data_IF_077380833483
#
_entry.id   IF_077380833483
#
_cell.length_a   1.000
_cell.length_b   1.000
_cell.length_c   1.000
_cell.angle_alpha   90.00
_cell.angle_beta   90.00
_cell.angle_gamma   90.00
#
_symmetry.space_group_name_H-M   'P 1'
#
loop_
_entity.id
_entity.type
_entity.pdbx_description
1 polymer ?
#
# COMPACT_ATOMS: atom_id res chain seq x y z
N UNK A 1 -27.58 5.78 -16.80
CA UNK A 1 -26.49 5.56 -17.16
C UNK A 1 -25.40 5.39 -18.78
N UNK A 2 -24.35 5.98 -18.50
CA UNK A 2 -24.07 6.86 -19.24
C UNK A 2 -22.71 5.74 -20.01
N UNK A 3 -22.65 5.69 -21.28
CA UNK A 3 -21.97 4.91 -21.86
C UNK A 3 -20.64 4.32 -21.43
N UNK A 4 -20.97 3.19 -20.93
CA UNK A 4 -19.34 2.62 -20.46
C UNK A 4 -18.31 2.91 -20.94
N UNK A 5 -16.94 3.30 -20.71
CA UNK A 5 -15.86 3.63 -21.62
C UNK A 5 -15.21 2.30 -21.73
N UNK A 6 -14.50 2.29 -22.43
CA UNK A 6 -13.64 1.39 -23.88
C UNK A 6 -12.74 0.53 -22.61
N UNK A 7 -12.58 -0.45 -22.23
CA UNK A 7 -11.63 -1.76 -21.55
C UNK A 7 -12.10 -1.65 -20.30
N UNK A 8 -13.40 -1.52 -19.90
CA UNK A 8 -14.05 -1.54 -18.65
C UNK A 8 -14.08 -2.70 -18.54
N UNK A 9 -14.17 -3.76 -17.45
CA UNK A 9 -14.71 -5.32 -17.22
C UNK A 9 -15.49 -5.14 -16.10
N UNK A 10 -16.24 -5.84 -15.96
CA UNK A 10 -17.46 -6.67 -15.13
C UNK A 10 -16.99 -7.82 -14.15
N UNK A 11 -17.42 -7.38 -12.87
CA UNK A 11 -17.30 -8.49 -12.11
C UNK A 11 -15.85 -9.07 -11.83
N UNK A 12 -14.76 -8.50 -11.67
CA UNK A 12 -13.31 -8.34 -11.82
C UNK A 12 -12.98 -9.17 -10.37
N UNK A 13 -12.73 -10.56 -10.32
CA UNK A 13 -11.93 -10.66 -9.15
C UNK A 13 -10.68 -10.45 -8.70
N UNK A 14 -10.91 -9.25 -7.81
CA UNK A 14 -9.68 -8.31 -6.74
C UNK A 14 -9.40 -9.08 -6.07
N UNK A 15 -9.71 -10.42 -5.65
CA UNK A 15 -8.23 -11.27 -4.86
C UNK A 15 -7.29 -11.73 -5.90
N UNK A 16 -7.22 -11.56 -6.70
CA UNK A 16 -6.27 -12.15 -7.77
C UNK A 16 -5.53 -10.88 -7.96
N UNK A 17 -5.54 -9.90 -7.11
CA UNK A 17 -5.08 -8.48 -7.50
C UNK A 17 -4.23 -8.17 -5.96
N UNK A 18 -4.88 -8.95 -4.87
CA UNK A 18 -4.25 -8.52 -3.66
C UNK A 18 -2.64 -9.77 -3.11
N UNK A 19 -2.05 -9.24 -2.79
CA UNK A 19 -0.96 -10.20 -2.16
C UNK A 19 -1.35 -11.25 -1.41
N UNK A 20 -2.50 -10.86 -0.81
CA UNK A 20 -3.43 -11.84 0.63
C UNK A 20 -4.29 -12.64 -0.18
N UNK A 21 -4.47 -12.39 -0.96
CA UNK A 21 -5.38 -13.42 -1.95
C UNK A 21 -6.66 -13.96 -1.41
N UNK A 22 -7.68 -12.38 -0.98
CA UNK A 22 -8.68 -12.61 0.09
C UNK A 22 -9.96 -11.57 -0.97
N UNK A 23 -11.23 -11.59 -0.92
CA UNK A 23 -12.11 -10.54 -0.79
C UNK A 23 -12.40 -11.01 -2.29
N UNK A 24 -13.71 -10.14 -2.72
CA UNK A 24 -14.76 -10.25 -3.73
C UNK A 24 -14.13 -9.67 -5.16
N UNK A 25 -15.39 -9.61 -5.82
CA UNK A 25 -14.55 -8.79 -7.31
C UNK A 25 -15.31 -7.35 -6.94
N UNK A 26 -14.85 -6.80 -7.89
CA UNK A 26 -15.52 -5.15 -7.90
C UNK A 26 -16.44 -5.56 -9.36
N UNK A 27 -17.77 -4.72 -9.03
CA UNK A 27 -18.27 -4.21 -10.14
C UNK A 27 -17.79 -3.86 -11.50
N UNK A 28 -17.06 -2.83 -11.36
CA UNK A 28 -16.02 -2.29 -12.54
C UNK A 28 -14.44 -2.26 -12.32
N UNK A 29 -13.83 -2.72 -13.51
CA UNK A 29 -12.67 -2.63 -13.68
C UNK A 29 -11.98 -2.26 -14.62
N UNK A 30 -11.00 -1.11 -14.51
CA UNK A 30 -10.25 -0.76 -15.38
C UNK A 30 -8.55 -0.78 -15.42
N UNK A 31 -8.04 -0.94 -16.96
CA UNK A 31 -6.57 -0.79 -16.45
C UNK A 31 -6.28 0.50 -17.33
N UNK A 32 -6.11 1.58 -17.37
CA UNK A 32 -5.73 2.60 -17.91
C UNK A 32 -4.19 2.96 -18.30
N UNK A 33 -3.91 2.82 -19.20
CA UNK A 33 -2.79 3.32 -20.06
C UNK A 33 -1.70 4.66 -19.78
N UNK A 34 -2.88 5.52 -20.02
CA UNK A 34 -2.65 6.79 -20.06
C UNK A 34 -3.46 8.07 -19.06
N UNK A 35 -2.55 9.07 -18.35
CA UNK A 35 -3.34 10.14 -17.60
C UNK A 35 -4.54 10.38 -17.92
N UNK A 36 -5.11 10.85 -19.36
CA UNK A 36 -6.26 11.05 -20.59
C UNK A 36 -7.43 10.12 -20.32
N UNK A 37 -7.28 8.84 -20.18
CA UNK A 37 -7.77 7.63 -19.50
C UNK A 37 -8.32 7.39 -18.61
N UNK A 38 -6.95 8.12 -17.64
CA UNK A 38 -7.41 8.10 -15.85
C UNK A 38 -8.63 8.91 -15.30
N UNK A 39 -7.97 10.17 -16.26
CA UNK A 39 -9.11 10.80 -16.26
C UNK A 39 -10.92 11.28 -16.38
N UNK A 40 -11.17 10.19 -17.86
CA UNK A 40 -12.25 9.77 -18.68
C UNK A 40 -13.14 9.01 -17.28
N UNK A 41 -12.34 7.66 -17.21
CA UNK A 41 -12.93 6.97 -16.25
C UNK A 41 -13.11 7.41 -14.55
N UNK A 42 -12.29 8.40 -14.25
CA UNK A 42 -12.80 9.49 -13.27
C UNK A 42 -14.02 10.12 -13.39
N UNK A 43 -14.07 10.72 -14.30
CA UNK A 43 -15.36 11.55 -14.61
C UNK A 43 -16.53 10.49 -15.11
N UNK A 44 -16.25 9.10 -15.48
CA UNK A 44 -17.61 8.38 -16.47
C UNK A 44 -17.48 7.69 -14.37
N UNK A 45 -17.66 7.74 -13.47
CA UNK A 45 -17.49 7.06 -11.97
C UNK A 45 -18.40 8.21 -11.23
N UNK A 46 -17.61 9.54 -11.56
CA UNK A 46 -18.04 10.78 -10.95
C UNK A 46 -19.70 11.12 -11.26
N UNK A 47 -19.83 10.69 -12.44
CA UNK A 47 -21.18 11.06 -13.10
C UNK A 47 -22.54 10.10 -13.47
N UNK A 48 -21.99 8.41 -12.78
CA UNK A 48 -23.08 7.57 -12.00
C UNK A 48 -22.71 7.44 -10.65
N UNK A 49 -21.92 8.13 -9.99
CA UNK A 49 -22.54 8.04 -8.55
C UNK A 49 -20.84 6.92 -7.65
N UNK A 50 -20.03 5.79 -8.69
CA UNK A 50 -19.53 5.08 -8.13
C UNK A 50 -18.49 5.84 -7.11
N UNK A 51 -17.93 4.89 -6.08
CA UNK A 51 -16.60 5.17 -5.65
C UNK A 51 -15.59 4.58 -6.86
N UNK A 52 -14.68 5.13 -6.32
CA UNK A 52 -13.46 4.35 -7.24
C UNK A 52 -12.77 3.95 -5.97
N UNK A 53 -11.82 2.92 -6.16
CA UNK A 53 -10.77 2.32 -5.80
C UNK A 53 -9.39 2.15 -6.64
N UNK A 54 -8.32 2.07 -5.94
CA UNK A 54 -7.08 2.15 -6.60
C UNK A 54 -6.29 0.96 -6.38
N UNK A 55 -6.01 -0.11 -7.22
CA UNK A 55 -5.37 -0.70 -6.87
C UNK A 55 -3.66 -0.84 -7.47
N UNK A 56 -2.47 -0.98 -6.64
CA UNK A 56 -1.31 -0.44 -6.81
C UNK A 56 -0.68 -2.32 -7.17
N UNK A 57 -0.04 -3.07 -6.09
CA UNK A 57 0.69 -4.10 -5.83
C UNK A 57 -0.27 -4.99 -5.21
N UNK A 58 -1.18 -4.19 -5.05
CA UNK A 58 -2.23 -4.71 -4.02
C UNK A 58 -1.75 -5.52 -2.58
N UNK A 59 -0.74 -5.10 -2.00
CA UNK A 59 0.67 -5.69 -1.23
C UNK A 59 0.31 -5.03 0.31
N UNK A 60 -0.53 -3.73 0.14
CA UNK A 60 -1.48 -3.20 1.43
C UNK A 60 -3.06 -2.78 1.14
N UNK A 61 -3.46 -4.12 1.16
CA UNK A 61 -4.85 -3.88 0.69
C UNK A 61 -5.64 -4.82 0.94
N UNK A 62 -6.88 -5.15 2.09
CA UNK A 62 -7.64 -6.03 1.67
C UNK A 62 -8.97 -5.64 1.41
N UNK A 63 -9.41 -6.48 0.57
CA UNK A 63 -10.94 -6.58 0.05
C UNK A 63 -12.00 -6.95 0.59
N UNK A 64 -13.29 -6.37 1.02
CA UNK A 64 -14.52 -7.07 1.29
C UNK A 64 -14.76 -8.58 0.53
N UNK A 65 -15.15 -9.21 0.92
CA UNK A 65 -15.47 -10.47 0.82
C UNK A 65 -16.51 -10.66 -0.13
N UNK A 66 -17.66 -9.53 0.17
CA UNK A 66 -18.70 -9.15 -0.66
C UNK A 66 -18.25 -8.39 -2.08
N UNK A 67 -16.70 -7.82 -1.85
CA UNK A 67 -16.19 -7.00 -3.07
C UNK A 67 -16.51 -5.65 -2.79
N UNK A 68 -16.05 -5.18 -4.09
CA UNK A 68 -16.16 -3.63 -3.75
C UNK A 68 -17.05 -2.69 -5.17
N UNK A 69 -18.35 -2.11 -4.40
CA UNK A 69 -19.35 -1.69 -5.07
C UNK A 69 -18.89 -0.57 -5.65
N UNK A 70 -18.10 -0.67 -6.93
CA UNK A 70 -17.85 0.94 -7.49
C UNK A 70 -16.44 0.52 -8.94
N UNK A 71 -15.72 1.38 -9.08
CA UNK A 71 -14.53 1.27 -10.00
C UNK A 71 -13.18 1.07 -9.00
N UNK A 72 -12.86 -0.11 -9.91
CA UNK A 72 -11.66 -0.19 -9.06
C UNK A 72 -10.30 -0.13 -10.33
N UNK A 73 -9.59 0.64 -10.32
CA UNK A 73 -8.59 0.85 -11.27
C UNK A 73 -6.93 0.53 -11.00
N UNK A 74 -6.25 -0.77 -11.83
CA UNK A 74 -5.09 -0.47 -11.80
C UNK A 74 -4.45 -0.18 -12.98
N UNK A 75 -3.14 0.73 -12.78
CA UNK A 75 -2.31 1.65 -13.87
C UNK A 75 -1.70 0.80 -14.45
N UNK A 76 -1.99 1.03 -15.63
CA UNK A 76 -0.89 -0.04 -17.23
C UNK A 76 -0.25 0.72 -18.15
N UNK A 77 0.51 0.38 -18.72
CA UNK A 77 1.21 1.05 -19.99
C UNK A 77 2.36 2.41 -19.60
N UNK A 78 1.99 3.30 -20.22
CA UNK A 78 2.59 4.15 -20.04
C UNK A 78 2.77 4.98 -18.44
N UNK A 79 1.81 4.75 -17.79
CA UNK A 79 1.55 4.87 -15.95
C UNK A 79 2.28 3.84 -15.24
N UNK A 80 2.94 2.66 -16.12
CA UNK A 80 4.42 2.30 -15.32
C UNK A 80 5.85 2.17 -15.93
N UNK A 81 5.88 3.18 -16.48
CA UNK A 81 7.24 3.32 -16.80
C UNK A 81 8.10 4.16 -15.70
N UNK A 82 9.64 3.81 -16.38
CA UNK A 82 10.46 4.43 -15.10
C UNK A 82 11.64 4.84 -15.92
N UNK A 83 11.88 6.25 -16.02
CA UNK A 83 12.86 7.08 -16.98
C UNK A 83 13.90 8.26 -15.78
N UNK A 84 15.01 7.62 -16.93
CA UNK A 84 15.55 8.95 -15.74
C UNK A 84 16.13 10.62 -17.05
N UNK A 85 15.85 11.43 -15.79
CA UNK A 85 16.19 12.55 -16.59
C UNK A 85 17.12 13.40 -15.83
N UNK A 86 18.16 13.92 -16.25
CA UNK A 86 19.81 13.90 -15.38
C UNK A 86 19.49 13.16 -14.07
N UNK A 87 19.46 14.09 -13.36
CA UNK A 87 19.63 13.57 -11.68
C UNK A 87 18.36 12.72 -11.23
N UNK A 88 17.09 13.23 -12.10
CA UNK A 88 15.58 13.18 -11.78
C UNK A 88 15.54 11.01 -12.71
N UNK A 89 14.43 10.87 -11.50
CA UNK A 89 13.83 9.77 -11.96
C UNK A 89 12.48 9.49 -11.69
N UNK A 90 11.72 9.70 -13.15
CA UNK A 90 9.80 9.81 -13.31
C UNK A 90 9.50 8.51 -13.20
N UNK A 91 8.75 8.52 -12.69
CA UNK A 91 8.05 7.28 -12.99
C UNK A 91 6.58 7.30 -12.71
N UNK A 92 5.65 6.38 -13.73
CA UNK A 92 4.55 6.41 -13.51
C UNK A 92 3.97 5.68 -12.36
N UNK A 93 2.86 6.42 -12.00
CA UNK A 93 2.08 6.07 -10.44
C UNK A 93 2.03 4.16 -10.55
N UNK A 94 1.90 3.79 -11.40
CA UNK A 94 1.33 2.06 -11.66
C UNK A 94 3.13 1.41 -11.52
N UNK A 95 4.20 2.11 -11.16
CA UNK A 95 5.67 1.86 -12.05
C UNK A 95 6.06 0.85 -9.98
N UNK A 96 6.60 -0.11 -10.16
CA UNK A 96 7.13 -1.21 -8.67
C UNK A 96 8.00 -0.52 -8.37
N UNK A 97 7.51 0.13 -7.28
CA UNK A 97 8.91 1.23 -6.31
C UNK A 97 10.47 0.18 -6.16
N UNK A 98 10.22 -1.04 -5.82
CA UNK A 98 11.79 -1.95 -6.25
C UNK A 98 12.68 -1.61 -6.91
N UNK A 99 11.67 -1.66 -8.10
CA UNK A 99 12.22 -1.90 -9.71
C UNK A 99 12.69 -0.22 -9.99
N UNK A 100 12.29 0.86 -9.44
CA UNK A 100 12.61 2.56 -9.42
C UNK A 100 13.73 2.24 -8.46
N UNK A 101 13.87 1.83 -7.60
CA UNK A 101 14.96 1.76 -6.82
C UNK A 101 15.91 1.22 -7.02
N UNK A 102 15.86 0.03 -8.06
CA UNK A 102 16.87 -1.23 -8.62
C UNK A 102 17.54 -0.30 -10.18
N UNK A 103 16.83 0.24 -10.75
CA UNK A 103 16.65 1.11 -11.92
C UNK A 103 17.82 2.73 -11.66
N UNK A 104 17.79 3.54 -10.33
CA UNK A 104 18.34 3.96 -9.91
C UNK A 104 19.43 4.00 -9.38
N UNK A 105 19.51 2.89 -8.51
CA UNK A 105 20.80 2.30 -8.36
C UNK A 105 22.04 2.23 -9.65
N UNK A 106 21.27 1.57 -10.53
CA UNK A 106 22.05 1.35 -11.66
C UNK A 106 22.28 2.10 -12.60
N UNK A 107 21.49 3.62 -12.78
CA UNK A 107 22.46 4.37 -12.83
C UNK A 107 23.23 5.85 -11.87
N UNK A 108 23.44 5.29 -11.06
CA UNK A 108 24.61 5.84 -10.00
C UNK A 108 23.32 6.87 -9.15
N UNK A 109 22.71 6.60 -8.90
CA UNK A 109 21.10 7.66 -8.64
C UNK A 109 21.04 7.35 -6.95
N UNK A 110 21.22 7.81 -6.09
CA UNK A 110 20.88 7.64 -4.39
C UNK A 110 19.92 8.60 -3.98
N UNK A 111 19.28 7.70 -3.26
CA UNK A 111 17.84 8.57 -2.27
C UNK A 111 16.97 7.55 -2.53
N UNK A 112 16.81 6.72 -3.01
CA UNK A 112 15.28 5.87 -3.59
C UNK A 112 15.73 3.99 -2.97
N UNK A 113 17.18 3.80 -2.63
CA UNK A 113 17.37 2.68 -1.68
C UNK A 113 16.26 2.03 -1.19
N UNK A 114 15.99 2.67 0.03
CA UNK A 114 14.72 2.18 1.14
C UNK A 114 13.52 1.81 0.36
N UNK A 115 13.48 1.83 -0.97
CA UNK A 115 12.13 1.40 -1.46
C UNK A 115 12.30 -0.13 -2.24
N UNK A 116 13.48 -0.28 -1.77
CA UNK A 116 13.80 -1.55 -2.74
C UNK A 116 13.35 -3.11 -1.77
N UNK A 117 12.48 -2.94 -0.55
CA UNK A 117 12.02 -3.80 -0.16
C UNK A 117 10.24 -3.60 0.06
N UNK A 118 9.85 -2.59 -0.50
CA UNK A 118 8.29 -1.83 -0.21
C UNK A 118 7.98 -2.65 -1.15
N UNK A 119 6.99 -3.42 -1.17
CA UNK A 119 6.15 -4.38 -2.22
C UNK A 119 5.33 -3.69 -3.23
N UNK A 120 5.12 -2.15 -2.85
CA UNK A 120 4.16 -1.29 -3.66
C UNK A 120 4.19 -0.65 -4.97
N UNK A 121 3.73 0.44 -5.57
CA UNK A 121 3.73 0.48 -6.25
C UNK A 121 4.24 2.40 -6.27
N UNK A 122 4.75 3.17 -7.08
CA UNK A 122 5.03 4.77 -7.01
C UNK A 122 3.62 5.26 -6.28
N UNK A 123 2.83 4.87 -6.88
CA UNK A 123 1.60 5.57 -6.58
C UNK A 123 1.23 5.54 -4.55
N UNK A 124 1.39 4.55 -5.00
CA UNK A 124 1.27 3.95 -3.64
C UNK A 124 1.96 4.18 -2.98
N UNK A 125 3.01 4.48 -2.61
CA UNK A 125 4.36 5.19 -1.97
C UNK A 125 4.06 6.07 -1.86
N UNK A 126 3.35 7.27 -2.53
CA UNK A 126 2.89 8.79 -2.47
C UNK A 126 1.88 8.61 -1.63
N UNK A 127 1.15 7.82 -1.64
CA UNK A 127 -0.42 7.83 -0.29
C UNK A 127 0.01 7.67 0.76
N UNK A 128 1.24 6.80 0.75
CA UNK A 128 1.09 6.05 2.01
C UNK A 128 2.29 7.13 2.61
N UNK A 129 3.34 8.42 1.93
CA UNK A 129 4.29 8.68 1.85
C UNK A 129 5.90 7.37 3.01
N UNK A 130 5.62 6.21 1.85
CA UNK A 130 6.38 4.98 2.39
C UNK A 130 7.61 5.40 2.64
N UNK A 131 8.03 4.84 3.70
CA UNK A 131 9.61 4.80 4.88
C UNK A 131 9.87 3.54 5.42
N UNK A 132 11.25 3.08 4.96
CA UNK A 132 11.60 2.10 5.39
C UNK A 132 13.61 2.53 5.87
N UNK A 133 13.87 1.63 6.93
CA UNK A 133 15.38 1.59 6.81
C UNK A 133 16.17 3.69 6.45
N UNK A 134 14.85 4.46 7.31
CA UNK A 134 15.58 5.51 7.76
C UNK A 134 15.33 6.63 6.27
N UNK A 135 14.99 5.95 5.10
CA UNK A 135 14.47 6.84 3.81
C UNK A 135 13.05 6.78 4.04
N UNK A 136 12.70 8.23 3.32
CA UNK A 136 11.47 8.58 3.31
C UNK A 136 11.43 8.66 2.01
N UNK A 137 9.81 8.79 1.30
CA UNK A 137 9.64 9.13 -0.01
C UNK A 137 9.81 10.58 -0.23
N UNK A 138 8.58 11.06 0.55
CA UNK A 138 8.11 12.83 1.03
C UNK A 138 10.07 13.82 0.54
N UNK A 139 11.42 12.82 1.01
CA UNK A 139 12.57 13.83 1.41
C UNK A 139 13.31 13.83 -0.43
N UNK A 140 12.62 12.79 -0.88
CA UNK A 140 13.44 12.54 -2.47
C UNK A 140 12.40 13.25 -3.75
N UNK A 141 11.09 13.40 -3.21
CA UNK A 141 9.61 13.42 -3.87
C UNK A 141 9.99 14.63 -4.23
N UNK A 142 10.24 15.30 -6.00
CA UNK A 142 10.13 17.15 -5.99
C UNK A 142 8.65 17.36 -7.05
N UNK A 143 7.79 16.64 -7.47
CA UNK A 143 6.22 16.65 -7.85
C UNK A 143 5.38 15.46 -8.09
N UNK A 144 4.33 15.61 -8.24
CA UNK A 144 3.10 14.43 -8.67
C UNK A 144 2.41 14.95 -9.36
N UNK A 145 2.07 14.36 -10.04
CA UNK A 145 1.22 14.42 -11.31
C UNK A 145 -0.09 13.68 -10.85
N UNK A 146 -1.15 14.22 -10.17
CA UNK A 146 -2.63 13.82 -10.17
C UNK A 146 -3.78 13.87 -11.11
N UNK A 147 -4.70 12.82 -11.14
CA UNK A 147 -5.51 12.96 -12.25
C UNK A 147 -6.46 12.75 -10.87
N UNK A 148 -7.72 13.76 -11.22
CA UNK A 148 -8.78 13.85 -10.88
C UNK A 148 -10.09 13.73 -12.06
N UNK A 149 -11.23 13.92 -11.35
CA UNK A 149 -12.47 13.97 -12.34
C UNK A 149 -12.29 15.29 -13.10
N UNK A 150 -11.56 16.60 -12.16
CA UNK A 150 -11.71 17.77 -12.54
C UNK A 150 -10.64 17.94 -13.88
N UNK A 151 -9.07 16.50 -14.13
CA UNK A 151 -8.66 16.74 -14.75
C UNK A 151 -7.26 16.34 -13.92
N UNK A 152 -6.07 16.68 -14.80
CA UNK A 152 -4.42 16.34 -14.91
C UNK A 152 -4.06 17.28 -14.04
N UNK A 153 -3.21 17.73 -12.80
CA UNK A 153 -2.47 18.83 -12.30
C UNK A 153 -1.49 18.41 -11.94
N UNK A 154 -0.08 19.60 -11.32
CA UNK A 154 0.91 18.93 -10.55
C UNK A 154 1.37 19.33 -9.24
N UNK A 155 0.89 18.70 -8.86
CA UNK A 155 1.54 19.16 -7.00
C UNK A 155 2.90 18.61 -6.74
N UNK A 156 3.39 19.72 -5.57
CA UNK A 156 5.01 19.62 -4.68
C UNK A 156 4.71 18.98 -3.67
N UNK A 157 5.62 18.26 -2.77
CA UNK A 157 5.12 17.46 -1.72
C UNK A 157 4.65 18.64 -0.51
N UNK A 158 5.19 19.68 0.02
CA UNK A 158 3.67 20.80 0.67
C UNK A 158 2.76 20.85 0.28
N UNK A 159 2.45 20.41 -1.03
CA UNK A 159 0.84 20.58 -0.89
C UNK A 159 0.22 19.16 -0.64
N UNK A 160 0.76 18.29 -0.06
CA UNK A 160 0.64 16.33 -0.24
C UNK A 160 0.11 16.44 1.37
N UNK A 161 0.25 17.24 2.18
CA UNK A 161 0.21 17.14 3.49
C UNK A 161 0.87 15.97 4.53
N UNK A 162 2.00 15.49 4.19
CA UNK A 162 2.46 13.94 4.16
C UNK A 162 2.72 13.94 5.72
N UNK A 163 2.50 12.67 6.25
CA UNK A 163 2.68 12.41 7.52
C UNK A 163 3.05 11.12 7.91
N UNK A 164 3.74 10.54 8.95
CA UNK A 164 4.04 8.96 8.82
C UNK A 164 2.66 8.12 7.99
N UNK A 165 2.82 7.18 7.35
CA UNK A 165 2.07 6.67 7.06
C UNK A 165 0.80 7.18 6.09
N UNK A 166 1.09 8.18 6.19
CA UNK A 166 -0.18 9.08 5.54
C UNK A 166 0.14 10.26 4.45
N UNK A 167 -1.23 10.79 3.84
CA UNK A 167 -0.71 11.88 2.88
C UNK A 167 -2.41 12.83 3.04
N UNK A 168 -2.38 13.89 2.44
CA UNK A 168 -3.73 14.76 2.56
C UNK A 168 -4.38 14.36 0.52
N UNK A 169 -4.10 12.78 0.53
CA UNK A 169 -4.57 12.78 -0.86
C UNK A 169 -5.79 12.30 -0.62
N UNK A 170 -7.46 12.57 -1.41
CA UNK A 170 -8.63 12.54 -0.89
C UNK A 170 -8.92 11.52 -2.11
N UNK A 171 -9.96 10.44 -1.61
CA UNK A 171 -10.57 9.33 -2.46
C UNK A 171 -10.79 10.00 -3.88
N UNK A 172 -11.05 9.03 -4.82
CA UNK A 172 -10.70 9.89 -6.57
C UNK A 172 -9.68 10.44 -7.29
N UNK A 173 -8.79 10.81 -6.00
CA UNK A 173 -7.46 11.09 -7.12
C UNK A 173 -6.03 10.07 -6.96
N UNK A 174 -5.52 10.19 -8.64
CA UNK A 174 -4.80 9.29 -8.07
C UNK A 174 -3.77 9.82 -9.10
N UNK A 175 -2.72 9.37 -8.55
CA UNK A 175 -0.86 9.44 -9.23
C UNK A 175 -0.53 8.93 -10.52
N UNK A 176 -0.76 9.66 -11.43
CA UNK A 176 -0.29 9.35 -12.48
C UNK A 176 1.06 9.04 -12.59
N UNK A 177 1.75 10.14 -12.14
CA UNK A 177 3.36 10.36 -12.23
C UNK A 177 3.88 11.14 -11.65
N UNK A 178 5.01 10.15 -10.72
CA UNK A 178 5.93 11.37 -9.74
C UNK A 178 7.78 11.32 -10.52
N UNK A 179 8.01 12.78 -10.21
CA UNK A 179 9.74 12.63 -10.15
C UNK A 179 10.14 12.76 -8.82
N UNK A 180 11.31 12.01 -8.83
CA UNK A 180 11.79 12.13 -7.58
C UNK A 180 13.72 13.34 -8.17
N UNK A 181 13.81 13.90 -7.26
CA UNK A 181 14.87 14.10 -7.44
C UNK A 181 16.57 13.55 -6.57
N UNK A 182 17.30 12.81 -6.98
CA UNK A 182 18.25 12.52 -6.39
C UNK A 182 19.32 12.59 -6.36
N UNK A 183 20.76 12.13 -5.94
CA UNK A 183 22.21 12.76 -5.66
C UNK A 183 22.91 11.62 -6.42
N UNK A 184 23.89 11.77 -7.23
CA UNK A 184 25.21 11.08 -7.90
C UNK A 184 25.31 10.21 -6.62
N UNK A 185 25.62 9.03 -7.29
CA UNK A 185 26.42 8.44 -5.92
C UNK A 185 27.28 7.56 -7.04
N UNK A 186 28.19 6.37 -6.58
CA UNK A 186 28.64 5.24 -6.92
C UNK A 186 28.02 3.78 -7.35
N UNK A 187 27.41 3.64 -8.50
CA UNK A 187 26.49 2.46 -8.78
C UNK A 187 26.76 1.21 -7.88
N UNK A 188 28.35 1.33 -7.65
CA UNK A 188 28.54 -0.50 -6.52
C UNK A 188 28.18 -0.06 -5.31
N UNK A 189 28.40 1.17 -4.67
CA UNK A 189 28.24 1.65 -3.61
C UNK A 189 25.83 1.78 -2.84
N UNK A 190 25.68 2.24 -3.92
CA UNK A 190 23.99 2.20 -4.03
C UNK A 190 23.47 0.90 -4.13
N UNK A 191 24.15 -0.05 -4.88
CA UNK A 191 23.40 -1.49 -4.59
C UNK A 191 23.73 -2.19 -3.42
N UNK A 192 24.94 -1.99 -3.09
CA UNK A 192 25.71 -2.84 -1.88
C UNK A 192 24.21 -2.11 -0.62
N UNK A 193 24.22 -1.13 -0.51
CA UNK A 193 23.32 -0.55 0.58
C UNK A 193 22.07 -1.21 0.50
N UNK A 194 21.58 -1.15 -0.76
CA UNK A 194 19.91 -2.07 -0.91
C UNK A 194 20.43 -3.57 -1.01
N UNK A 195 21.75 -4.42 -0.83
CA UNK A 195 21.78 -5.38 -0.15
C UNK A 195 21.66 -5.78 0.99
N UNK A 196 22.10 -4.82 1.59
CA UNK A 196 22.10 -4.97 3.31
C UNK A 196 20.44 -4.66 4.00
N UNK A 197 20.03 -4.03 3.05
CA UNK A 197 18.31 -3.86 3.40
C UNK A 197 17.89 -5.07 3.15
N UNK A 198 18.24 -5.87 1.80
CA UNK A 198 17.53 -7.00 1.41
C UNK A 198 17.73 -7.87 2.73
N UNK A 199 18.52 -8.30 2.91
CA UNK A 199 19.33 -9.08 3.80
C UNK A 199 18.97 -9.03 5.46
N UNK A 200 18.81 -7.95 5.98
CA UNK A 200 18.14 -7.60 6.78
C UNK A 200 16.54 -7.79 6.88
N UNK A 201 15.66 -7.43 5.89
CA UNK A 201 14.17 -7.89 5.50
C UNK A 201 14.25 -9.44 5.49
N UNK A 202 15.00 -9.94 4.84
CA UNK A 202 15.14 -11.80 4.84
C UNK A 202 14.65 -12.34 6.31
N UNK A 203 15.65 -11.83 6.88
CA UNK A 203 16.23 -12.26 8.50
C UNK A 203 14.67 -11.75 9.49
N UNK A 204 14.53 -10.46 9.09
CA UNK A 204 13.30 -10.40 10.28
C UNK A 204 11.83 -10.86 9.67
N UNK A 205 11.66 -11.00 8.11
CA UNK A 205 10.08 -10.65 7.88
C UNK A 205 10.18 -12.40 7.21
N UNK A 206 8.57 -12.60 7.33
CA UNK A 206 8.34 -13.86 6.54
C UNK A 206 8.28 -13.46 5.14
N UNK A 207 8.64 -14.86 4.38
CA UNK A 207 8.87 -14.90 2.79
C UNK A 207 7.44 -15.79 2.50
N UNK A 208 7.47 -15.48 0.84
CA UNK A 208 7.00 -17.04 0.33
C UNK A 208 5.66 -16.95 0.55
N UNK A 209 4.76 -16.43 1.47
CA UNK A 209 3.41 -16.14 2.30
C UNK A 209 2.35 -15.24 1.42
N UNK A 210 1.50 -15.44 1.91
CA UNK A 210 0.00 -14.84 1.19
C UNK A 210 -0.06 -13.87 2.32
N UNK A 211 0.42 -12.26 2.29
CA UNK A 211 -0.19 -11.67 2.96
C UNK A 211 0.14 -10.02 2.82
N UNK A 212 -0.66 -9.00 3.44
CA UNK A 212 -0.53 -7.96 2.83
C UNK A 212 0.55 -6.92 3.61
N UNK A 213 1.61 -7.25 3.99
CA UNK A 213 2.61 -6.82 5.03
C UNK A 213 1.99 -6.45 5.95
N UNK A 214 2.55 -5.20 7.04
CA UNK A 214 2.37 -4.86 7.79
C UNK A 214 0.82 -4.93 7.91
N UNK A 215 -0.43 -5.10 9.31
CA UNK A 215 -1.25 -5.41 9.70
C UNK A 215 -1.62 -3.85 10.78
N UNK A 216 -0.60 -3.34 11.54
CA UNK A 216 -0.96 -2.52 11.89
C UNK A 216 0.14 -1.41 12.37
N UNK A 217 0.07 0.35 12.03
CA UNK A 217 0.95 1.32 12.59
C UNK A 217 1.82 1.19 13.85
N UNK A 218 3.28 1.43 13.62
CA UNK A 218 3.61 1.31 15.26
C UNK A 218 3.14 2.61 15.75
N UNK A 219 2.57 2.55 17.32
CA UNK A 219 1.87 3.25 18.06
C UNK A 219 2.89 4.73 18.30
N UNK A 220 2.33 6.03 18.41
CA UNK A 220 3.45 6.90 19.10
C UNK A 220 2.72 7.06 20.74
N UNK A 221 1.84 6.05 20.90
CA UNK A 221 1.09 6.25 22.31
C UNK A 221 2.17 6.00 23.76
N UNK A 222 2.53 6.92 24.21
CA UNK A 222 3.76 6.54 25.21
C UNK A 222 4.09 5.26 26.44
N UNK A 223 2.89 4.33 26.43
CA UNK A 223 2.34 3.18 26.68
C UNK A 223 2.75 1.97 26.23
N UNK A 224 3.18 2.10 25.12
CA UNK A 224 4.22 1.34 24.19
C UNK A 224 5.57 1.81 24.78
N UNK A 225 5.94 2.35 25.18
CA UNK A 225 7.29 2.76 25.95
C UNK A 225 8.38 2.68 24.49
N UNK A 226 8.14 2.59 23.25
CA UNK A 226 8.92 3.18 21.94
C UNK A 226 8.76 1.76 21.62
N UNK A 227 8.00 0.48 21.77
CA UNK A 227 8.13 -0.81 20.36
C UNK A 227 7.25 -0.33 20.12
N UNK A 228 7.44 -1.14 18.91
CA UNK A 228 6.84 -1.15 17.38
C UNK A 228 5.48 -2.11 17.55
N UNK A 229 4.86 -1.92 17.15
CA UNK A 229 2.95 -3.07 17.10
C UNK A 229 3.60 -4.22 17.09
N UNK A 230 4.46 -4.83 15.89
CA UNK A 230 5.26 -6.07 16.05
C UNK A 230 5.87 -6.25 17.41
N UNK A 231 6.68 -5.76 18.40
CA UNK A 231 6.72 -6.21 19.57
C UNK A 231 6.06 -5.74 20.56
N UNK A 232 4.65 -5.18 20.38
CA UNK A 232 3.80 -4.94 21.25
C UNK A 232 2.90 -6.96 20.71
N UNK A 233 2.56 -6.50 19.72
CA UNK A 233 2.06 -8.43 19.42
C UNK A 233 2.79 -9.54 19.73
N UNK A 234 4.12 -9.03 19.69
CA UNK A 234 4.67 -10.38 20.09
C UNK A 234 4.89 -10.74 21.62
N UNK A 235 5.28 -9.77 22.21
CA UNK A 235 5.24 -9.13 24.34
C UNK A 235 3.71 -9.69 24.52
N UNK A 236 2.68 -9.69 24.05
CA UNK A 236 1.17 -10.08 23.92
C UNK A 236 0.89 -11.41 23.92
N UNK A 237 1.95 -11.93 23.41
CA UNK A 237 1.87 -13.06 22.86
C UNK A 237 0.41 -13.90 21.68
N UNK A 238 0.90 -13.25 20.71
CA UNK A 238 -0.37 -12.60 19.48
C UNK A 238 0.35 -14.21 18.08
N UNK A 239 1.63 -14.52 18.92
CA UNK A 239 2.36 -15.07 17.89
C UNK A 239 0.97 -16.38 17.49
N UNK A 240 1.04 -16.88 15.98
CA UNK A 240 0.05 -17.48 15.85
C UNK A 240 -1.63 -17.75 16.09
N UNK A 241 -1.69 -17.00 16.39
CA UNK A 241 -3.13 -16.26 16.56
C UNK A 241 -4.20 -16.41 15.40
N UNK A 242 -5.21 -17.65 15.15
CA UNK A 242 -5.43 -17.90 14.19
C UNK A 242 -7.28 -17.78 14.12
N UNK A 243 -7.95 -17.43 13.10
CA UNK A 243 -9.42 -17.40 12.91
C UNK A 243 -9.41 -17.63 11.11
N UNK A 244 -10.18 -19.09 11.41
CA UNK A 244 -10.42 -19.72 9.94
C UNK A 244 -9.19 -20.06 9.40
N UNK A 245 -9.04 -19.54 8.20
CA UNK A 245 -7.88 -19.59 7.18
C UNK A 245 -7.00 -18.79 7.72
N UNK A 246 -6.97 -17.39 8.19
CA UNK A 246 -6.21 -16.69 8.38
C UNK A 246 -5.27 -16.49 9.94
N UNK A 247 -4.07 -16.40 10.29
CA UNK A 247 -3.42 -16.45 11.27
C UNK A 247 -2.18 -15.54 10.90
N UNK A 248 -1.92 -14.54 12.30
CA UNK A 248 -0.57 -14.20 12.72
C UNK A 248 0.48 -14.98 12.53
N UNK A 249 1.66 -14.19 11.85
CA UNK A 249 2.84 -15.06 11.35
C UNK A 249 3.73 -15.33 12.54
N UNK A 250 3.93 -16.65 12.66
CA UNK A 250 5.04 -17.16 13.51
C UNK A 250 6.60 -16.62 13.69
N UNK A 251 6.29 -15.84 12.62
CA UNK A 251 7.73 -15.82 12.35
C UNK A 251 7.74 -13.61 12.32
N UNK A 252 6.67 -12.85 12.02
CA UNK A 252 6.63 -11.43 12.61
C UNK A 252 5.17 -11.29 13.28
N UNK A 253 4.97 -11.25 14.61
CA UNK A 253 3.72 -10.76 14.99
C UNK A 253 2.90 -9.87 14.51
N UNK A 254 3.45 -8.92 13.41
CA UNK A 254 2.66 -7.85 12.50
C UNK A 254 2.13 -8.44 11.18
N UNK A 255 2.37 -9.60 10.87
CA UNK A 255 1.66 -10.33 9.74
C UNK A 255 0.78 -10.78 9.54
N UNK A 256 -0.16 -10.90 9.17
CA UNK A 256 -1.42 -11.92 8.34
C UNK A 256 -0.96 -12.73 7.87
N UNK A 257 -1.34 -14.12 7.45
CA UNK A 257 -1.04 -14.71 6.73
C UNK A 257 -1.83 -15.42 6.25
N UNK A 258 -2.88 -15.81 4.93
CA UNK A 258 -3.68 -16.37 4.47
C UNK A 258 -3.30 -17.99 4.27
N UNK A 259 -3.48 -18.79 4.87
CA UNK A 259 -3.17 -20.44 4.96
C UNK A 259 -3.47 -21.35 3.80
N UNK A 260 -4.27 -20.58 2.88
CA UNK A 260 -5.25 -20.94 2.27
C UNK A 260 -6.62 -20.79 1.74
N UNK A 261 -7.30 -20.60 2.66
CA UNK A 261 -9.06 -20.84 2.71
C UNK A 261 -9.16 -19.21 3.27
N UNK A 262 -8.55 -18.36 3.58
CA UNK A 262 -8.96 -17.24 4.32
C UNK A 262 -9.88 -16.29 3.62
N UNK A 263 -11.10 -15.82 4.72
CA UNK A 263 -11.78 -15.38 4.26
C UNK A 263 -10.86 -13.57 4.65
N UNK A 264 -11.84 -12.41 4.14
CA UNK A 264 -11.56 -10.94 4.71
C UNK A 264 -12.37 -11.19 6.29
N UNK A 265 -13.48 -11.51 6.23
CA UNK A 265 -13.75 -11.69 7.69
C UNK A 265 -12.71 -12.33 8.69
N UNK A 266 -12.30 -13.71 8.66
CA UNK A 266 -10.77 -14.60 9.39
C UNK A 266 -10.01 -13.36 9.40
N UNK A 267 -9.31 -12.61 8.74
CA UNK A 267 -8.30 -11.49 8.65
C UNK A 267 -9.14 -10.38 9.83
N UNK A 268 -9.92 -10.07 9.83
CA UNK A 268 -10.63 -8.80 10.59
C UNK A 268 -10.81 -9.21 11.66
N UNK A 269 -10.94 -10.67 12.08
CA UNK A 269 -11.51 -11.26 13.20
C UNK A 269 -9.84 -11.59 14.00
N UNK A 270 -8.89 -12.11 13.27
CA UNK A 270 -7.75 -11.98 13.37
C UNK A 270 -7.05 -10.59 14.48
N UNK A 271 -7.39 -9.32 13.17
CA UNK A 271 -7.15 -8.26 13.59
C UNK A 271 -7.53 -7.76 15.00
N UNK A 272 -8.80 -8.35 14.88
CA UNK A 272 -8.97 -7.62 16.27
C UNK A 272 -9.14 -8.72 17.86
N UNK A 273 -8.69 -9.50 17.23
CA UNK A 273 -8.21 -10.51 18.59
C UNK A 273 -6.86 -10.16 19.06
N UNK A 274 -5.95 -9.83 18.17
CA UNK A 274 -4.61 -9.60 18.55
C UNK A 274 -4.42 -7.90 18.92
N UNK A 275 -5.58 -7.09 18.01
CA UNK A 275 -5.94 -5.85 18.77
C UNK A 275 -5.99 -5.91 20.50
N UNK A 276 -7.02 -6.80 20.45
CA UNK A 276 -7.23 -6.25 21.94
C UNK A 276 -6.58 -7.47 23.08
N UNK A 277 -5.79 -8.49 22.47
CA UNK A 277 -4.52 -8.79 23.33
C UNK A 277 -3.66 -7.43 23.85
N UNK A 278 -2.98 -6.73 22.68
CA UNK A 278 -2.50 -5.96 23.31
C UNK A 278 -2.77 -5.18 23.82
N UNK A 279 -4.15 -4.41 23.97
CA UNK A 279 -4.73 -3.29 24.58
C UNK A 279 -5.31 -3.70 26.42
N UNK A 280 -5.27 -5.40 26.23
CA UNK A 280 -5.67 -5.98 27.49
C UNK A 280 -4.21 -5.64 28.36
N UNK A 281 -3.50 -6.04 27.61
CA UNK A 281 -1.79 -6.27 29.04
C UNK A 281 -0.96 -4.90 28.59
N UNK A 282 -1.56 -4.09 27.70
CA UNK A 282 -0.43 -2.75 27.69
C UNK A 282 -1.48 -1.07 27.60
N UNK A 283 -2.77 -1.58 27.80
CA UNK A 283 -3.64 -0.27 27.51
C UNK A 283 -3.31 0.41 25.77
N UNK A 284 -2.48 0.04 25.20
CA UNK A 284 -1.76 0.29 23.96
C UNK A 284 -3.32 0.07 22.93
N UNK A 285 -3.78 0.86 22.09
CA UNK A 285 -4.96 0.47 20.85
C UNK A 285 -3.67 1.00 19.60
N UNK A 286 -3.84 -0.35 18.84
CA UNK A 286 -2.91 -0.43 17.55
C UNK A 286 -4.37 -0.01 16.71
N UNK A 287 -3.66 0.82 15.75
CA UNK A 287 -3.94 1.63 14.36
C UNK A 287 -4.06 0.71 13.12
N UNK A 288 -5.04 0.27 11.85
CA UNK A 288 -4.97 -0.69 11.12
C UNK A 288 -3.56 0.01 10.03
N UNK A 289 -2.79 -0.51 9.44
CA UNK A 289 -1.91 -0.23 8.63
C UNK A 289 -2.19 -0.21 7.27
N UNK A 290 -3.17 -1.19 7.25
CA UNK A 290 -3.36 -1.97 5.57
C UNK A 290 -4.88 -1.18 5.26
N UNK A 291 -5.12 -0.82 4.02
CA UNK A 291 -6.23 -0.10 3.37
C UNK A 291 -6.95 -1.35 2.98
N UNK A 292 -8.52 -0.88 3.65
CA UNK A 292 -9.45 -1.46 2.99
C UNK A 292 -10.26 -0.75 2.18
N UNK A 293 -10.88 -1.98 1.20
CA UNK A 293 -11.41 -1.63 -0.07
C UNK A 293 -12.86 -2.44 0.13
N UNK A 294 -14.03 -1.55 -0.15
CA UNK A 294 -14.96 -2.25 -0.18
C UNK A 294 -15.65 -2.00 1.65
N UNK A 295 -17.07 -2.64 2.04
CA UNK A 295 -17.45 -2.17 2.63
C UNK A 295 -17.36 -3.51 3.96
N UNK A 296 -16.92 -3.26 5.29
CA UNK A 296 -16.35 -4.30 5.82
C UNK A 296 -17.38 -4.46 7.16
N UNK A 297 -17.28 -5.99 7.94
CA UNK A 297 -18.21 -5.75 9.33
C UNK A 297 -16.74 -5.81 10.16
N UNK A 298 -16.52 -4.74 10.93
CA UNK A 298 -15.47 -5.05 11.65
C UNK A 298 -15.98 -5.83 13.15
N UNK A 299 -15.40 -7.03 13.54
CA UNK A 299 -16.08 -7.98 14.22
C UNK A 299 -16.26 -7.00 15.75
N UNK A 300 -17.04 -7.23 16.95
CA UNK A 300 -17.61 -6.77 18.02
C UNK A 300 -16.39 -6.38 18.95
N UNK A 301 -15.40 -7.48 18.73
CA UNK A 301 -13.69 -7.15 19.46
C UNK A 301 -12.97 -6.49 19.20
N UNK A 302 -13.40 -5.68 17.79
CA UNK A 302 -12.44 -4.50 17.41
C UNK A 302 -13.11 -3.20 18.42
N UNK A 303 -13.89 -3.17 19.33
CA UNK A 303 -14.17 -1.94 19.97
C UNK A 303 -13.64 -1.95 21.17
N UNK A 304 -12.57 -1.55 22.08
CA UNK A 304 -12.23 -1.73 22.79
C UNK A 304 -12.82 -0.95 23.80
N UNK A 305 -13.14 -1.75 24.97
CA UNK A 305 -13.54 -0.69 26.11
C UNK A 305 -12.58 -0.34 27.05
N UNK A 306 -13.32 1.15 27.94
CA UNK A 306 -12.16 2.15 27.87
C UNK A 306 -11.99 1.13 29.91
#
# INVERSE_FOLDING_TARGET
MSRVPEGVERDYPLERLTTVRVGGPADWFARPETSAQVVELLRWADSEGFPVGIVGSGSNLLVADEGFRGLAIKLAGELTRIAREGDRVVCGGGARLPAAAAKSAGWGLAGLEFGVNIPGTVGGAVRMNANAYGGELARVLEWVTLCSAEGAERREPSELGFRYRDSDLVAGEVVADASFALAGDDPEAVKARMGEMRKRRKEAQPSGIKTFGSTFVNPEDPRAEGRSAGQLLDAAGARGLHRGGARLSEKHANFVENTGEATTADVLAVMASARRQVHDRFGVALEPEVQILGDVEWPPDWELSE
#
